data_IF_549170094962
#
_entry.id   IF_549170094962
#
_cell.length_a   1.000
_cell.length_b   1.000
_cell.length_c   1.000
_cell.angle_alpha   90.00
_cell.angle_beta   90.00
_cell.angle_gamma   90.00
#
_symmetry.space_group_name_H-M   'P 1'
#
loop_
_entity.id
_entity.type
_entity.pdbx_description
1 polymer ?
#
# COMPACT_ATOMS: atom_id res chain seq x y z
N UNK A 1 -1.36 -5.35 11.86
CA UNK A 1 -0.72 -5.72 11.25
C UNK A 1 0.47 -6.92 11.48
N UNK A 2 0.87 -7.23 12.76
CA UNK A 2 1.66 -8.42 13.08
C UNK A 2 1.07 -9.80 12.78
N UNK A 3 -0.25 -9.86 12.23
CA UNK A 3 -0.27 -10.89 11.49
C UNK A 3 -0.73 -10.48 10.32
N UNK A 4 -0.44 -9.79 9.93
CA UNK A 4 -0.67 -10.01 8.00
C UNK A 4 0.82 -10.16 7.46
N UNK A 5 0.85 -11.27 6.52
CA UNK A 5 2.16 -11.42 5.87
C UNK A 5 1.92 -10.21 4.28
N UNK A 6 2.99 -9.77 4.49
CA UNK A 6 3.30 -8.45 3.43
C UNK A 6 4.59 -9.41 2.32
N UNK A 7 4.25 -9.02 1.37
CA UNK A 7 5.04 -9.65 0.17
C UNK A 7 5.50 -8.43 -0.48
N UNK A 8 6.94 -8.02 -0.11
CA UNK A 8 7.75 -6.99 -0.94
C UNK A 8 8.26 -7.06 -1.80
N UNK A 9 8.12 -6.30 -3.00
CA UNK A 9 8.51 -6.99 -4.27
C UNK A 9 9.05 -5.97 -5.00
N UNK A 10 9.76 -5.81 -6.03
CA UNK A 10 10.80 -5.10 -6.87
C UNK A 10 10.98 -5.67 -7.92
N UNK A 11 11.30 -5.24 -8.87
CA UNK A 11 11.28 -5.61 -10.11
C UNK A 11 12.25 -4.80 -10.95
N UNK A 12 13.24 -5.46 -12.02
CA UNK A 12 14.26 -4.75 -12.92
C UNK A 12 13.73 -4.85 -14.27
N UNK A 13 14.00 -4.24 -15.01
CA UNK A 13 12.76 -4.09 -16.40
C UNK A 13 14.15 -3.72 -17.18
N UNK A 14 13.54 -3.80 -19.17
CA UNK A 14 14.36 -3.08 -19.96
C UNK A 14 13.77 -1.96 -20.26
N UNK A 15 12.70 -0.93 -19.23
CA UNK A 15 12.18 0.13 -19.56
C UNK A 15 11.22 0.54 -18.64
N UNK A 16 11.22 1.38 -19.26
CA UNK A 16 9.30 2.32 -18.09
C UNK A 16 8.44 1.60 -18.38
N UNK A 17 7.72 1.71 -19.40
CA UNK A 17 6.82 1.34 -20.30
C UNK A 17 6.48 -0.07 -19.83
N UNK A 18 5.64 -0.87 -19.17
CA UNK A 18 4.98 -2.20 -19.49
C UNK A 18 4.55 -2.93 -20.71
N UNK A 19 3.78 -2.16 -21.40
CA UNK A 19 3.32 -1.98 -22.63
C UNK A 19 4.09 -2.53 -23.80
N UNK A 20 5.59 -2.46 -23.46
CA UNK A 20 6.67 -2.61 -24.38
C UNK A 20 7.52 -2.98 -23.82
N UNK A 21 8.28 -2.79 -22.53
CA UNK A 21 9.15 -3.31 -21.73
C UNK A 21 9.12 -4.54 -21.49
N UNK A 22 9.95 -5.25 -20.73
CA UNK A 22 9.93 -6.59 -19.93
C UNK A 22 10.65 -6.68 -19.14
N UNK A 23 10.18 -7.85 -17.79
CA UNK A 23 11.32 -7.49 -16.76
C UNK A 23 12.58 -8.72 -16.84
N UNK A 24 12.96 -8.31 -15.90
CA UNK A 24 14.84 -8.52 -16.56
C UNK A 24 15.14 -9.28 -15.12
N UNK A 25 14.60 -8.80 -13.51
CA UNK A 25 15.02 -9.07 -12.28
C UNK A 25 13.65 -9.46 -11.80
N UNK A 26 12.98 -10.69 -10.44
CA UNK A 26 11.96 -10.64 -9.97
C UNK A 26 12.40 -10.35 -8.51
N UNK A 27 12.91 -9.62 -7.50
CA UNK A 27 12.94 -9.67 -6.03
C UNK A 27 11.63 -9.71 -5.35
N UNK A 28 11.24 -10.69 -4.22
CA UNK A 28 10.47 -10.80 -3.48
C UNK A 28 11.01 -11.41 -1.83
N UNK A 29 10.44 -10.63 -1.40
CA UNK A 29 10.43 -11.08 0.08
C UNK A 29 9.30 -11.21 0.80
N UNK A 30 8.90 -11.85 2.01
CA UNK A 30 8.05 -12.18 2.80
C UNK A 30 8.31 -11.98 4.37
N UNK A 31 7.71 -10.50 4.74
CA UNK A 31 7.35 -10.68 6.52
C UNK A 31 6.31 -10.72 6.91
N UNK A 32 6.36 -11.17 8.33
CA UNK A 32 5.62 -11.40 9.18
C UNK A 32 5.77 -11.07 10.45
N UNK A 33 5.26 -9.79 11.28
CA UNK A 33 5.89 -9.77 12.50
C UNK A 33 7.04 -8.65 13.04
N UNK A 34 7.37 -8.81 11.37
CA UNK A 34 8.59 -7.73 11.33
C UNK A 34 9.69 -8.42 10.95
N UNK A 35 9.76 -10.16 10.54
CA UNK A 35 10.34 -11.14 10.31
C UNK A 35 10.30 -11.52 9.43
N UNK A 36 11.62 -11.57 8.93
CA UNK A 36 11.05 -12.47 7.11
C UNK A 36 11.34 -13.92 7.10
N UNK A 37 9.96 -14.40 6.35
CA UNK A 37 9.54 -15.51 6.58
C UNK A 37 10.38 -16.20 5.15
N UNK A 38 10.54 -15.82 4.20
CA UNK A 38 11.07 -16.40 2.59
C UNK A 38 11.38 -15.53 1.77
N UNK A 39 12.16 -15.95 0.53
CA UNK A 39 12.57 -14.63 -0.43
C UNK A 39 12.41 -15.58 -1.39
N UNK A 40 11.68 -14.99 -2.69
CA UNK A 40 11.66 -15.13 -4.13
C UNK A 40 12.74 -14.12 -4.80
N UNK A 41 13.77 -15.21 -5.83
CA UNK A 41 14.81 -14.40 -6.78
C UNK A 41 14.89 -14.74 -7.47
N UNK A 42 15.01 -14.38 -9.00
CA UNK A 42 15.03 -14.63 -10.10
C UNK A 42 15.57 -13.31 -11.19
N UNK A 43 16.47 -14.07 -11.91
CA UNK A 43 16.67 -13.34 -13.26
C UNK A 43 15.61 -13.79 -14.17
N UNK A 44 15.20 -13.25 -15.07
CA UNK A 44 14.12 -12.94 -16.49
C UNK A 44 15.31 -12.71 -17.95
N UNK A 45 14.36 -13.47 -18.59
CA UNK A 45 15.16 -13.64 -20.47
C UNK A 45 13.79 -12.82 -20.46
N UNK A 46 14.38 -11.59 -20.83
CA UNK A 46 13.05 -10.53 -21.47
C UNK A 46 12.91 -10.91 -22.55
N UNK A 47 13.53 -11.47 -23.67
CA UNK A 47 13.61 -12.53 -25.03
C UNK A 47 13.46 -11.01 -25.80
N UNK A 48 14.02 -9.75 -25.63
CA UNK A 48 14.52 -8.69 -26.50
C UNK A 48 15.96 -8.24 -25.77
N UNK A 49 16.64 -7.30 -26.42
CA UNK A 49 17.48 -6.61 -25.90
C UNK A 49 17.64 -5.58 -24.74
N UNK A 50 18.37 -5.64 -23.78
CA UNK A 50 18.08 -4.63 -22.77
C UNK A 50 18.82 -3.27 -23.33
N UNK A 51 18.50 -2.28 -23.28
CA UNK A 51 18.95 -0.81 -23.77
C UNK A 51 20.26 -0.64 -22.52
N UNK A 52 21.18 -0.09 -23.08
CA UNK A 52 22.56 0.33 -22.91
C UNK A 52 22.32 0.95 -21.37
N UNK A 53 21.74 2.37 -21.48
CA UNK A 53 20.99 2.57 -20.26
C UNK A 53 20.50 1.99 -18.98
N UNK A 54 19.81 1.23 -19.53
CA UNK A 54 19.31 0.24 -18.34
C UNK A 54 19.84 -0.65 -17.62
N UNK A 55 21.16 -1.33 -18.97
CA UNK A 55 22.27 -2.02 -18.41
C UNK A 55 23.45 -1.30 -17.48
N UNK A 56 23.17 -0.02 -17.57
CA UNK A 56 24.45 1.34 -16.85
C UNK A 56 23.93 1.05 -15.70
N UNK A 57 22.15 1.45 -15.43
CA UNK A 57 21.61 1.48 -14.08
C UNK A 57 21.84 0.46 -13.40
N UNK A 58 21.41 -1.10 -13.89
CA UNK A 58 20.60 -1.96 -13.12
C UNK A 58 21.73 -2.99 -13.36
N UNK A 59 22.71 -3.14 -13.96
CA UNK A 59 24.02 -3.84 -14.28
C UNK A 59 23.84 -5.11 -14.72
N UNK A 60 22.34 -5.14 -15.08
CA UNK A 60 21.91 -6.48 -15.79
C UNK A 60 22.27 -6.14 -17.25
N UNK A 61 22.96 -7.48 -17.67
CA UNK A 61 23.61 -7.49 -19.01
C UNK A 61 22.30 -8.00 -19.88
N UNK A 62 22.54 -8.61 -20.90
CA UNK A 62 21.97 -9.33 -21.93
C UNK A 62 22.67 -10.85 -21.65
N UNK A 63 23.86 -10.68 -21.31
CA UNK A 63 24.51 -12.06 -21.34
C UNK A 63 24.19 -12.71 -19.85
N UNK A 64 24.10 -11.82 -18.93
CA UNK A 64 23.20 -12.19 -17.66
C UNK A 64 22.47 -12.90 -17.77
N UNK A 65 21.41 -12.51 -18.71
CA UNK A 65 19.73 -13.06 -18.59
C UNK A 65 19.81 -14.13 -19.89
N UNK A 66 20.79 -14.37 -20.78
CA UNK A 66 20.61 -15.34 -21.44
C UNK A 66 19.98 -16.70 -21.47
N UNK A 67 20.51 -17.45 -20.41
CA UNK A 67 19.85 -18.48 -20.10
C UNK A 67 18.86 -18.54 -18.87
N UNK A 68 18.57 -17.39 -18.24
CA UNK A 68 17.33 -17.49 -17.67
C UNK A 68 16.27 -17.98 -17.95
N UNK A 69 15.45 -18.54 -17.27
CA UNK A 69 14.02 -18.84 -17.10
C UNK A 69 13.41 -17.61 -18.17
N UNK A 70 12.29 -17.56 -19.05
CA UNK A 70 11.16 -16.81 -19.70
C UNK A 70 10.13 -16.28 -18.58
N UNK A 71 9.34 -15.16 -18.63
CA UNK A 71 8.85 -14.95 -17.56
C UNK A 71 7.81 -15.89 -17.05
N UNK A 72 6.73 -16.55 -18.70
CA UNK A 72 5.74 -17.79 -18.40
C UNK A 72 6.39 -18.97 -17.50
N UNK A 73 7.67 -18.75 -17.57
CA UNK A 73 8.25 -20.41 -16.82
C UNK A 73 8.27 -19.85 -15.81
N UNK A 74 7.97 -18.80 -14.95
CA UNK A 74 7.97 -18.37 -13.46
C UNK A 74 7.14 -17.71 -13.05
N UNK A 75 5.89 -17.23 -14.02
CA UNK A 75 4.52 -17.00 -13.00
C UNK A 75 3.72 -18.06 -12.36
N UNK A 76 3.62 -19.06 -12.63
CA UNK A 76 3.55 -19.77 -11.64
C UNK A 76 4.03 -19.96 -9.92
N UNK A 77 4.66 -20.18 -10.09
CA UNK A 77 5.92 -20.35 -8.71
C UNK A 77 5.44 -18.88 -7.78
N UNK A 78 5.65 -17.54 -9.31
CA UNK A 78 5.51 -16.53 -8.26
C UNK A 78 4.29 -15.89 -7.47
N UNK A 79 2.85 -16.47 -8.67
CA UNK A 79 1.58 -16.41 -8.30
C UNK A 79 1.45 -17.34 -6.65
N UNK A 80 1.82 -18.10 -6.82
CA UNK A 80 2.02 -19.15 -5.81
C UNK A 80 2.53 -18.56 -4.42
N UNK A 81 3.88 -17.73 -4.97
CA UNK A 81 4.48 -17.32 -3.79
C UNK A 81 3.71 -16.27 -3.28
N UNK A 82 3.36 -15.10 -3.83
CA UNK A 82 2.44 -14.12 -3.14
C UNK A 82 0.94 -14.35 -3.10
N UNK A 83 0.07 -15.53 -3.07
CA UNK A 83 -0.67 -15.80 -2.59
C UNK A 83 -1.37 -15.56 -1.61
N UNK A 84 -2.67 -15.16 -1.00
CA UNK A 84 -2.28 -14.58 0.50
C UNK A 84 -2.17 -13.77 0.87
N UNK A 85 -1.20 -13.02 0.25
CA UNK A 85 -0.16 -11.73 0.96
C UNK A 85 -0.79 -10.48 0.47
N UNK A 86 0.04 -9.28 1.60
CA UNK A 86 -0.19 -7.53 0.94
C UNK A 86 0.83 -7.55 0.18
N UNK A 87 0.39 -7.05 -0.97
CA UNK A 87 1.83 -6.50 -1.31
C UNK A 87 2.55 -5.20 -1.43
N UNK A 88 3.41 -5.23 -1.40
CA UNK A 88 4.10 -3.82 -1.37
C UNK A 88 5.54 -3.41 -2.24
N UNK A 89 5.80 -2.51 -2.56
CA UNK A 89 6.14 -1.60 -3.32
C UNK A 89 6.56 -0.92 -3.44
N UNK A 90 7.82 0.17 -3.63
CA UNK A 90 8.61 1.48 -3.96
C UNK A 90 7.87 2.23 -5.12
N UNK A 91 6.80 2.69 -4.92
CA UNK A 91 5.69 3.06 -6.25
C UNK A 91 5.70 2.20 -7.02
N UNK A 92 4.52 1.22 -6.38
CA UNK A 92 3.55 -0.19 -6.61
C UNK A 92 3.02 0.01 -7.88
N UNK A 93 2.53 1.39 -8.31
CA UNK A 93 2.28 1.44 -9.69
C UNK A 93 2.64 0.44 -11.38
N UNK A 94 4.08 0.45 -10.75
CA UNK A 94 5.23 0.01 -11.79
C UNK A 94 5.20 -1.31 -12.01
N UNK A 95 5.50 -1.76 -10.16
CA UNK A 95 5.51 -3.25 -10.14
C UNK A 95 4.56 -4.24 -10.80
N UNK A 96 3.54 -3.61 -9.67
CA UNK A 96 2.55 -4.04 -10.27
C UNK A 96 1.55 -3.91 -11.69
N UNK A 97 1.99 -3.28 -12.44
CA UNK A 97 1.86 -2.81 -13.77
C UNK A 97 2.72 -3.60 -15.07
N UNK A 98 3.57 -4.13 -14.51
CA UNK A 98 4.69 -4.83 -15.22
C UNK A 98 4.11 -5.77 -14.76
N UNK A 99 3.63 -6.97 -13.68
CA UNK A 99 3.38 -8.05 -12.98
C UNK A 99 2.32 -8.12 -13.91
N UNK A 100 1.34 -7.07 -13.99
CA UNK A 100 -0.31 -7.53 -14.76
C UNK A 100 -0.05 -7.60 -15.87
N UNK A 101 0.87 -6.63 -16.42
CA UNK A 101 1.07 -6.55 -17.96
C UNK A 101 1.72 -8.21 -19.00
N UNK A 102 2.68 -8.64 -17.28
CA UNK A 102 3.07 -9.90 -18.08
C UNK A 102 1.53 -11.07 -17.78
N UNK A 103 1.11 -11.46 -16.95
CA UNK A 103 -0.02 -12.07 -16.76
C UNK A 103 -0.80 -12.20 -17.62
N UNK A 104 -1.43 -11.12 -18.18
CA UNK A 104 -2.55 -10.70 -19.07
C UNK A 104 -1.68 -11.45 -20.59
N UNK A 105 -0.69 -11.03 -20.79
CA UNK A 105 0.16 -11.39 -21.98
C UNK A 105 0.50 -13.22 -21.96
N UNK A 106 -0.01 -13.85 -20.66
CA UNK A 106 0.24 -15.24 -21.05
C UNK A 106 -0.93 -15.99 -20.13
N UNK A 107 -1.82 -15.23 -19.96
CA UNK A 107 -3.77 -15.53 -19.69
C UNK A 107 -4.01 -15.61 -18.57
N UNK A 108 -3.04 -15.18 -17.64
CA UNK A 108 -3.48 -15.25 -16.21
C UNK A 108 -4.35 -13.84 -15.62
N UNK A 109 -5.13 -14.11 -14.59
CA UNK A 109 -5.85 -12.87 -14.17
C UNK A 109 -4.93 -12.03 -13.47
N UNK A 110 -5.39 -10.44 -13.63
CA UNK A 110 -4.57 -9.84 -13.22
C UNK A 110 -4.19 -9.95 -11.00
N UNK A 111 -3.06 -9.65 -10.42
CA UNK A 111 -3.07 -9.47 -9.17
C UNK A 111 -4.11 -8.93 -8.56
N UNK A 112 -4.94 -10.08 -7.28
CA UNK A 112 -6.10 -9.36 -6.50
C UNK A 112 -5.59 -9.05 -5.19
N UNK A 113 -4.30 -9.06 -5.34
CA UNK A 113 -3.64 -8.47 -3.64
C UNK A 113 -3.90 -7.26 -3.42
N UNK A 114 -3.87 -6.74 -1.92
CA UNK A 114 -4.20 -5.55 -1.36
C UNK A 114 -2.97 -5.35 -1.60
N UNK A 115 -2.78 -3.91 -1.76
CA UNK A 115 -1.53 -3.28 -2.58
C UNK A 115 -0.58 -2.24 -1.22
N UNK A 116 0.01 -1.92 -0.77
CA UNK A 116 0.77 -1.04 -0.11
C UNK A 116 1.81 0.06 -1.19
N UNK A 117 1.98 1.28 -1.27
CA UNK A 117 2.56 1.93 -1.65
C UNK A 117 3.28 2.09 -1.09
N UNK A 118 4.80 2.15 -0.45
CA UNK A 118 5.73 2.64 0.41
C UNK A 118 5.87 4.65 0.22
N UNK A 119 5.70 4.77 -1.19
CA UNK A 119 6.41 6.26 -1.74
C UNK A 119 4.92 6.98 -1.35
N UNK A 120 3.80 6.34 -1.26
CA UNK A 120 2.28 6.91 -0.82
C UNK A 120 2.55 7.68 0.48
N UNK A 121 2.78 6.29 1.53
CA UNK A 121 2.91 6.47 2.89
C UNK A 121 3.77 7.02 3.53
N UNK A 122 5.05 7.23 2.69
CA UNK A 122 5.78 8.52 3.13
C UNK A 122 5.85 9.74 2.71
N UNK A 123 5.16 9.87 1.61
CA UNK A 123 4.50 11.06 1.33
C UNK A 123 4.01 11.66 2.44
N UNK A 124 2.96 10.81 2.92
CA UNK A 124 2.50 11.10 3.81
C UNK A 124 2.92 11.44 5.36
N UNK A 125 3.72 10.02 5.87
CA UNK A 125 3.97 10.20 7.40
C UNK A 125 5.24 11.33 7.52
N UNK A 126 6.32 10.86 6.23
CA UNK A 126 7.24 11.87 6.50
C UNK A 126 7.86 12.74 5.66
N UNK A 127 6.91 13.14 4.67
CA UNK A 127 7.52 14.11 3.75
C UNK A 127 8.15 15.39 4.35
N UNK A 128 7.82 15.87 5.19
CA UNK A 128 8.72 17.25 5.79
C UNK A 128 9.93 16.69 6.42
N UNK A 129 10.63 16.06 6.74
CA UNK A 129 11.47 15.38 7.55
C UNK A 129 12.27 14.92 6.39
N UNK A 130 12.60 15.01 4.84
CA UNK A 130 13.24 14.20 4.10
C UNK A 130 13.07 15.19 2.80
N UNK A 131 14.36 15.41 1.98
CA UNK A 131 13.70 16.42 1.02
C UNK A 131 13.55 15.93 -0.40
N UNK A 132 13.42 14.65 -0.56
CA UNK A 132 11.92 13.38 -1.20
C UNK A 132 11.88 12.46 -0.84
N UNK A 133 11.01 12.01 -1.40
CA UNK A 133 10.37 10.12 -1.14
C UNK A 133 10.85 9.00 -2.16
N UNK A 134 12.24 9.25 -2.68
CA UNK A 134 12.86 8.24 -3.30
C UNK A 134 13.83 7.09 -2.60
N UNK A 135 13.23 6.23 -3.26
CA UNK A 135 13.90 4.75 -1.68
C UNK A 135 15.27 5.20 -1.31
N UNK A 136 16.13 5.49 -2.21
CA UNK A 136 17.96 6.04 -1.79
C UNK A 136 18.19 6.95 -1.04
N UNK A 137 16.94 8.19 -1.08
CA UNK A 137 17.12 9.17 -0.13
C UNK A 137 16.46 8.82 0.86
N UNK A 138 15.54 7.93 1.42
CA UNK A 138 14.73 7.32 2.44
C UNK A 138 15.57 6.21 3.10
N UNK A 139 16.28 5.59 2.66
CA UNK A 139 17.08 4.96 3.45
C UNK A 139 18.22 5.19 4.02
N UNK A 140 19.27 6.39 3.22
CA UNK A 140 20.13 6.88 3.80
C UNK A 140 19.36 8.22 4.91
N UNK A 141 18.67 8.58 4.71
CA UNK A 141 18.49 9.79 5.28
C UNK A 141 18.04 9.03 7.14
N UNK A 142 17.05 7.99 6.75
CA UNK A 142 16.67 6.97 8.18
C UNK A 142 18.14 6.04 8.19
N UNK A 143 19.03 6.43 7.93
CA UNK A 143 20.26 4.89 8.04
C UNK A 143 19.82 3.63 8.30
N UNK A 144 18.79 3.37 7.44
CA UNK A 144 18.67 2.03 7.04
C UNK A 144 19.51 0.79 6.76
N UNK A 145 19.33 -0.30 7.53
CA UNK A 145 20.27 -2.05 7.09
C UNK A 145 20.71 -1.91 5.42
N UNK A 146 19.93 -1.68 5.01
CA UNK A 146 19.89 -1.66 3.51
C UNK A 146 19.60 -0.54 2.92
N UNK A 147 20.78 -0.92 1.32
CA UNK A 147 20.58 0.71 0.76
C UNK A 147 20.15 -0.08 -0.62
N UNK A 148 18.89 0.58 -1.23
CA UNK A 148 18.99 0.32 -3.11
C UNK A 148 20.13 0.62 -3.76
N UNK A 149 20.15 -0.17 -4.78
CA UNK A 149 21.48 -0.19 -6.06
C UNK A 149 21.33 -0.69 -6.97
N UNK A 150 19.82 -0.37 -7.44
CA UNK A 150 19.03 -1.33 -8.73
C UNK A 150 19.18 -2.34 -8.84
N UNK A 151 19.23 -3.10 -7.90
CA UNK A 151 18.91 -4.94 -7.49
C UNK A 151 17.98 -5.08 -7.13
N UNK A 152 17.13 -6.25 -7.28
CA UNK A 152 15.90 -6.62 -7.40
C UNK A 152 15.64 -6.62 -5.96
N UNK A 153 16.82 -7.52 -5.44
CA UNK A 153 16.53 -8.05 -4.08
C UNK A 153 17.18 -7.16 -3.04
N UNK A 154 18.09 -6.23 -3.61
CA UNK A 154 18.77 -4.89 -2.90
C UNK A 154 17.50 -3.90 -2.29
N UNK A 155 16.83 -3.55 -3.20
CA UNK A 155 16.05 -2.37 -3.20
C UNK A 155 14.69 -3.63 -2.47
N UNK A 156 14.01 -4.61 -2.84
CA UNK A 156 13.06 -4.96 -1.85
C UNK A 156 13.48 -4.97 -0.32
N UNK A 157 15.14 -5.84 -0.07
CA UNK A 157 14.99 -5.09 1.49
C UNK A 157 15.55 -4.05 1.93
N UNK A 158 15.29 -2.75 1.26
CA UNK A 158 15.74 -1.29 1.37
C UNK A 158 14.07 -0.70 1.39
N UNK A 159 13.31 -1.42 0.82
CA UNK A 159 11.65 -1.26 1.10
C UNK A 159 11.22 -2.04 1.90
N UNK A 160 11.74 -2.98 2.36
CA UNK A 160 11.29 -3.82 3.35
C UNK A 160 11.31 -3.32 4.90
N UNK A 161 13.12 -2.62 5.19
CA UNK A 161 12.92 -1.70 6.02
C UNK A 161 12.28 -0.41 6.28
N UNK A 162 12.10 0.31 4.95
CA UNK A 162 10.97 0.94 5.02
C UNK A 162 9.66 0.68 5.62
N UNK A 163 9.18 -0.13 4.96
CA UNK A 163 8.01 -0.55 5.50
C UNK A 163 7.66 -0.71 6.78
N UNK A 164 8.61 -1.22 7.89
CA UNK A 164 8.38 -1.37 9.07
C UNK A 164 8.50 -0.29 9.44
N UNK A 165 8.95 0.70 9.21
CA UNK A 165 9.64 2.42 9.87
C UNK A 165 7.79 2.68 9.57
N UNK A 166 7.53 2.86 8.68
CA UNK A 166 6.13 3.62 8.26
C UNK A 166 5.10 2.85 8.86
N UNK A 167 5.13 1.39 9.27
CA UNK A 167 3.91 0.68 10.06
C UNK A 167 4.33 1.22 11.53
N UNK A 168 5.64 1.97 11.79
CA UNK A 168 5.90 2.30 13.36
C UNK A 168 5.03 3.76 13.22
N UNK A 169 5.34 5.19 12.38
CA UNK A 169 4.98 6.19 12.30
C UNK A 169 3.59 6.28 11.81
N UNK A 170 2.66 5.12 11.43
CA UNK A 170 1.53 5.10 11.33
C UNK A 170 1.23 4.71 12.34
N UNK A 171 1.43 3.85 13.55
CA UNK A 171 0.97 4.06 14.67
C UNK A 171 0.39 5.06 15.43
N UNK A 172 0.65 6.16 15.15
CA UNK A 172 0.65 7.38 15.80
C UNK A 172 -0.40 7.55 15.20
N UNK A 173 -1.30 7.41 14.27
CA UNK A 173 -1.86 7.95 13.57
C UNK A 173 -3.44 7.19 14.23
N UNK A 174 -3.10 5.68 14.42
CA UNK A 174 -4.25 4.82 14.98
C UNK A 174 -4.25 3.73 13.74
N UNK A 175 -3.35 3.99 13.16
CA UNK A 175 -3.28 2.75 12.08
C UNK A 175 -2.49 1.20 12.63
N UNK A 176 -3.65 0.06 12.87
CA UNK A 176 -2.97 -1.05 13.51
C UNK A 176 -3.96 -2.22 12.45
N UNK A 177 -4.28 -2.10 11.63
CA UNK A 177 -5.04 -2.68 10.90
C UNK A 177 -4.47 -2.27 8.86
N UNK A 178 -4.37 -3.57 8.01
CA UNK A 178 -4.23 -3.34 6.76
C UNK A 178 -5.05 -2.32 5.41
N UNK A 179 -6.39 -2.62 6.51
CA UNK A 179 -7.67 -1.72 5.45
C UNK A 179 -7.35 0.11 5.79
N UNK A 180 -6.90 0.57 7.27
CA UNK A 180 -6.19 1.33 7.88
C UNK A 180 -4.37 1.79 7.13
N UNK A 181 -4.08 1.19 6.92
CA UNK A 181 -3.09 1.61 6.58
C UNK A 181 -2.98 1.60 4.92
N UNK A 182 -3.51 1.03 3.96
CA UNK A 182 -3.58 1.17 2.76
C UNK A 182 -4.84 2.33 2.37
N UNK A 183 -5.52 2.83 3.11
CA UNK A 183 -6.14 4.04 3.61
C UNK A 183 -5.57 5.48 3.77
N UNK A 184 -4.64 4.99 4.44
CA UNK A 184 -3.97 5.84 5.29
C UNK A 184 -3.33 7.59 4.34
N UNK A 185 -2.50 7.07 3.25
CA UNK A 185 -2.45 8.14 2.03
C UNK A 185 -3.61 9.11 1.38
N UNK A 186 -4.74 8.31 1.43
CA UNK A 186 -5.97 8.88 0.94
C UNK A 186 -6.63 9.34 1.80
N UNK A 187 -6.79 9.57 3.23
CA UNK A 187 -6.86 9.94 4.56
C UNK A 187 -5.85 11.55 4.44
N UNK A 188 -6.10 12.40 3.86
CA UNK A 188 -4.76 13.51 3.72
C UNK A 188 -5.10 14.13 4.75
N UNK A 189 -3.96 15.06 4.26
CA UNK A 189 -3.80 16.70 4.92
C UNK A 189 -4.91 17.56 5.47
N UNK A 190 -6.49 17.11 6.10
CA UNK A 190 -7.13 17.39 6.57
C UNK A 190 -6.75 17.98 7.57
N UNK A 191 -7.03 19.36 8.10
CA UNK A 191 -6.91 19.70 9.28
C UNK A 191 -7.09 19.08 10.59
N UNK A 192 -8.39 18.40 10.33
CA UNK A 192 -8.72 17.69 11.55
C UNK A 192 -8.35 16.43 12.06
N UNK A 193 -7.34 16.28 10.76
CA UNK A 193 -6.47 14.43 11.19
C UNK A 193 -6.14 13.97 12.77
N UNK A 194 -5.31 15.00 13.42
CA UNK A 194 -5.74 14.52 14.56
C UNK A 194 -6.86 13.53 15.12
N UNK A 195 -8.22 14.20 14.92
CA UNK A 195 -8.98 13.48 15.08
C UNK A 195 -9.60 11.81 14.86
N UNK A 196 -8.62 11.47 13.45
CA UNK A 196 -8.33 9.79 13.67
C UNK A 196 -8.56 9.05 15.05
N UNK A 197 -7.67 9.57 15.48
CA UNK A 197 -7.54 8.52 17.01
C UNK A 197 -9.11 8.64 17.75
N UNK A 198 -9.84 9.02 17.44
CA UNK A 198 -11.73 9.16 17.93
C UNK A 198 -12.14 8.03 17.48
N UNK A 199 -11.52 7.16 16.35
CA UNK A 199 -11.96 5.91 15.25
C UNK A 199 -11.59 4.92 15.86
N UNK A 200 -10.22 4.70 16.89
CA UNK A 200 -10.20 3.66 17.42
C UNK A 200 -10.79 2.49 17.31
N UNK A 201 -11.92 3.07 18.12
CA UNK A 201 -12.86 1.86 19.40
C UNK A 201 -13.78 1.79 18.33
N UNK A 202 -14.45 2.54 16.94
CA UNK A 202 -15.80 2.31 16.03
C UNK A 202 -15.55 1.04 15.06
N UNK A 203 -16.29 0.31 15.66
CA UNK A 203 -16.64 -1.05 14.99
C UNK A 203 -16.68 -1.41 13.60
N UNK A 204 -16.08 -2.65 13.05
CA UNK A 204 -15.67 -2.66 11.43
C UNK A 204 -17.14 -3.04 10.92
N UNK A 205 -18.01 -3.85 11.78
CA UNK A 205 -19.47 -4.00 11.30
C UNK A 205 -20.42 -2.88 10.79
N UNK A 206 -21.62 -3.38 9.96
CA UNK A 206 -22.81 -2.56 10.08
C UNK A 206 -23.09 -1.61 11.17
N UNK A 207 -23.52 -0.73 11.04
CA UNK A 207 -23.79 -0.20 12.61
C UNK A 207 -24.88 1.92 11.83
N UNK A 208 -25.12 2.32 13.20
CA UNK A 208 -25.30 3.90 13.34
C UNK A 208 -24.03 4.56 13.82
N UNK A 209 -24.11 5.61 13.59
CA UNK A 209 -22.39 6.78 14.19
C UNK A 209 -23.17 7.85 14.37
N UNK A 210 -22.78 8.52 15.63
CA UNK A 210 -23.28 10.04 15.98
C UNK A 210 -22.05 10.83 15.59
N UNK A 211 -21.94 12.04 15.43
CA UNK A 211 -21.12 13.04 15.42
C UNK A 211 -21.80 14.06 16.74
N UNK A 212 -21.08 14.18 17.80
CA UNK A 212 -21.10 15.03 18.90
C UNK A 212 -20.17 15.95 18.65
N UNK A 213 -20.55 17.61 19.47
CA UNK A 213 -20.42 17.96 19.67
C UNK A 213 -19.29 18.27 21.37
N UNK A 214 -18.61 19.64 21.62
CA UNK A 214 -18.28 18.79 23.29
C UNK A 214 -19.28 19.28 24.31
N UNK A 215 -20.60 19.61 23.77
CA UNK A 215 -21.71 19.81 24.91
C UNK A 215 -22.41 18.16 24.49
N UNK A 216 -22.27 17.26 24.02
CA UNK A 216 -22.69 16.02 23.80
C UNK A 216 -23.92 16.25 22.30
N UNK A 217 -24.09 17.05 21.90
CA UNK A 217 -25.47 17.33 21.13
C UNK A 217 -25.06 16.82 19.93
N UNK A 218 -25.47 16.32 19.25
CA UNK A 218 -25.68 15.79 17.79
C UNK A 218 -25.72 16.10 16.92
N UNK A 219 -24.43 16.56 16.28
CA UNK A 219 -24.00 17.34 15.07
C UNK A 219 -24.76 16.72 13.63
N UNK A 220 -24.52 15.32 13.87
CA UNK A 220 -24.82 14.59 12.61
C UNK A 220 -25.07 13.21 13.23
N UNK A 221 -26.34 12.28 12.05
CA UNK A 221 -26.18 10.95 12.39
C UNK A 221 -26.29 10.15 10.95
N UNK A 222 -25.25 8.99 10.60
CA UNK A 222 -25.11 7.96 9.34
C UNK A 222 -25.21 6.95 9.57
N UNK A 223 -25.31 6.01 9.05
CA UNK A 223 -25.34 4.43 8.55
C UNK A 223 -24.50 4.07 7.81
N UNK A 224 -23.35 2.86 8.14
CA UNK A 224 -22.57 2.40 6.89
C UNK A 224 -22.72 0.95 7.20
N UNK A 225 -22.49 0.34 6.71
CA UNK A 225 -22.06 -1.45 6.04
C UNK A 225 -20.60 -1.63 6.76
N UNK A 226 -19.75 -0.74 6.94
CA UNK A 226 -18.43 -0.30 7.53
C UNK A 226 -18.96 0.81 8.52
N UNK A 227 -19.11 0.96 10.04
CA UNK A 227 -18.90 2.05 10.41
C UNK A 227 -17.64 2.82 10.91
N UNK A 228 -16.82 2.54 10.90
CA UNK A 228 -15.00 2.46 11.06
C UNK A 228 -14.42 3.28 9.81
N UNK A 229 -14.58 2.58 8.27
CA UNK A 229 -14.52 3.12 6.97
C UNK A 229 -15.37 3.99 7.01
N UNK A 230 -16.31 4.24 6.91
CA UNK A 230 -17.20 5.20 6.79
C UNK A 230 -16.75 6.61 7.51
N UNK A 231 -16.54 6.49 9.10
CA UNK A 231 -16.53 7.46 9.43
C UNK A 231 -14.74 8.13 9.28
N UNK A 232 -13.97 7.28 9.08
CA UNK A 232 -12.27 8.00 8.26
C UNK A 232 -12.76 8.35 6.65
N UNK A 233 -13.56 7.94 6.30
CA UNK A 233 -13.62 8.78 4.78
C UNK A 233 -13.91 9.80 4.79
N UNK A 234 -14.30 10.82 5.99
CA UNK A 234 -14.85 11.86 5.99
C UNK A 234 -13.12 13.23 5.66
N UNK A 235 -12.30 12.11 6.46
CA UNK A 235 -11.26 13.07 6.28
C UNK A 235 -10.21 12.61 5.14
N UNK A 236 -10.56 12.01 4.21
CA UNK A 236 -10.20 11.82 3.23
C UNK A 236 -9.96 13.22 2.17
N UNK A 237 -9.06 13.06 1.58
CA UNK A 237 -8.76 14.47 0.54
C UNK A 237 -9.57 14.72 -0.27
N UNK A 238 -10.25 13.41 -0.80
CA UNK A 238 -11.51 13.51 -2.04
C UNK A 238 -12.83 14.21 -0.86
N UNK A 239 -13.31 14.21 -0.05
CA UNK A 239 -14.43 14.96 0.53
C UNK A 239 -14.48 16.27 0.10
N UNK A 240 -15.08 16.45 -1.25
CA UNK A 240 -15.67 17.55 -1.49
C UNK A 240 -16.58 18.63 -1.14
N UNK A 241 -17.09 17.58 -0.08
CA UNK A 241 -18.70 18.73 0.89
C UNK A 241 -18.61 19.78 1.69
N UNK A 242 -18.64 21.01 1.40
CA UNK A 242 -18.26 21.90 2.52
C UNK A 242 -18.40 22.09 3.33
N UNK A 243 -20.12 21.31 3.76
CA UNK A 243 -20.32 21.11 4.95
C UNK A 243 -19.67 19.89 5.70
N UNK A 244 -19.03 18.90 5.32
CA UNK A 244 -18.34 17.99 5.86
C UNK A 244 -16.99 18.66 6.50
N UNK A 245 -16.20 19.64 5.87
CA UNK A 245 -15.36 20.54 6.64
C UNK A 245 -15.74 21.24 7.99
N UNK A 246 -16.67 21.86 7.81
CA UNK A 246 -17.29 22.56 8.73
C UNK A 246 -17.67 21.45 9.86
N UNK A 247 -18.24 20.86 9.46
CA UNK A 247 -18.80 19.72 11.08
C UNK A 247 -17.72 19.04 11.45
N UNK A 248 -16.16 18.58 10.92
CA UNK A 248 -15.38 18.09 11.38
C UNK A 248 -14.89 18.67 12.27
N UNK A 249 -14.71 20.33 12.55
CA UNK A 249 -14.16 21.60 13.41
C UNK A 249 -15.40 20.95 14.18
N UNK A 250 -15.89 21.26 14.29
CA UNK A 250 -17.12 20.79 16.09
C UNK A 250 -17.14 19.41 16.49
N UNK A 251 -16.96 18.24 15.74
CA UNK A 251 -17.10 17.02 15.74
C UNK A 251 -16.06 17.01 17.56
N UNK A 252 -16.11 16.91 18.67
CA UNK A 252 -15.55 16.28 19.65
C UNK A 252 -15.33 14.67 19.75
N UNK A 253 -16.65 14.30 20.06
CA UNK A 253 -16.84 12.84 19.94
C UNK A 253 -17.68 11.87 18.92
N UNK A 254 -17.33 10.70 18.82
CA UNK A 254 -17.73 9.75 17.85
C UNK A 254 -18.59 8.80 18.27
N UNK A 255 -19.45 8.41 18.43
CA UNK A 255 -20.27 7.12 18.99
C UNK A 255 -20.97 6.02 18.43
N UNK A 256 -20.99 4.82 18.22
CA UNK A 256 -21.27 3.93 16.76
C UNK A 256 -22.37 2.75 18.11
N UNK A 257 -23.33 2.34 17.06
CA UNK A 257 -23.76 1.14 17.92
C UNK A 257 -23.30 0.45 16.65
N UNK A 258 -23.96 -0.87 17.11
CA UNK A 258 -23.92 -2.30 15.83
C UNK A 258 -25.12 -2.87 15.79
N UNK A 259 -25.62 -2.92 14.12
CA UNK A 259 -26.73 -3.70 13.80
C UNK A 259 -26.76 -4.49 13.46
N UNK A 260 -27.32 -5.51 14.00
CA UNK A 260 -27.05 -7.15 14.00
C UNK A 260 -28.10 -7.52 12.42
N UNK A 261 -28.98 -6.80 12.29
CA UNK A 261 -29.70 -7.24 11.15
C UNK A 261 -29.62 -6.17 9.87
N UNK A 262 -29.54 -7.70 8.37
CA UNK A 262 -29.34 -6.76 7.53
C UNK A 262 -30.71 -5.65 7.12
N UNK A 263 -31.99 -6.29 7.75
CA UNK A 263 -33.13 -5.98 7.38
C UNK A 263 -33.17 -4.17 7.44
N UNK A 264 -32.66 -3.66 8.38
CA UNK A 264 -32.79 -2.09 8.56
C UNK A 264 -31.73 -1.11 7.80
N UNK A 265 -30.85 -2.04 7.08
CA UNK A 265 -30.60 -1.15 6.10
C UNK A 265 -31.58 -1.25 4.51
N UNK A 266 -32.35 -2.06 4.40
CA UNK A 266 -33.22 -1.87 3.25
C UNK A 266 -34.43 -0.92 3.24
N UNK A 267 -34.59 -0.28 4.57
CA UNK A 267 -35.71 0.68 4.75
C UNK A 267 -35.09 2.73 3.74
N UNK A 268 -35.16 2.57 3.03
CA UNK A 268 -34.53 3.99 1.90
C UNK A 268 -35.90 4.66 2.82
N UNK A 269 -35.48 5.63 3.63
CA UNK A 269 -36.70 6.98 3.82
C UNK A 269 -36.59 7.80 2.63
N UNK A 270 -37.70 7.74 2.18
CA UNK A 270 -38.30 8.86 0.51
C UNK A 270 -37.47 10.10 0.50
#
# INVERSE_FOLDING_TARGET
LSQVTFCVVDLETTGSSSAVGRITEVGAVKYRGGEEVSRFSTLINPGQPIPANIVMLTGISSSMVADAPRVEEVLDTFLDFVQGTVLVAHNARFDVGFLNAALERHGYDPLSNAVVDTVTLARRLVRSEVPNCKLSTLAAHFNFPHQPIHRAMDDVLATGDLLHYLIERAAAFGVFDIEDLVALPSIGSHPESRKLKMTEDLPRGPGVYLFLDLAGEVLYVGKATNVRARVRSYFSIGESRKKVGSLLKLVMHTVSELVESREWFAQKPS
#
